data_IF_972097967192
#
_entry.id   IF_972097967192
#
_cell.length_a   1.000
_cell.length_b   1.000
_cell.length_c   1.000
_cell.angle_alpha   90.00
_cell.angle_beta   90.00
_cell.angle_gamma   90.00
#
_symmetry.space_group_name_H-M   'P 1'
#
loop_
_entity.id
_entity.type
_entity.pdbx_description
1 polymer ?
#
# COMPACT_ATOMS: atom_id res chain seq x y z
N UNK A 1 2.53 -14.20 24.66
CA UNK A 1 2.59 -12.84 23.77
C UNK A 1 2.05 -13.09 22.64
N UNK A 2 1.97 -12.59 21.92
CA UNK A 2 2.05 -12.51 20.12
C UNK A 2 3.09 -13.04 19.47
N UNK A 3 2.75 -13.70 18.35
CA UNK A 3 4.33 -14.40 17.53
C UNK A 3 4.55 -13.31 16.14
N UNK A 4 3.50 -12.76 15.83
CA UNK A 4 3.59 -11.64 14.62
C UNK A 4 2.85 -10.80 14.63
N UNK A 5 3.71 -9.81 14.07
CA UNK A 5 2.68 -8.49 13.99
C UNK A 5 2.23 -7.74 12.63
N UNK A 6 1.44 -7.15 12.10
CA UNK A 6 1.07 -7.00 11.20
C UNK A 6 1.48 -4.98 10.98
N UNK A 7 2.11 -4.32 10.53
CA UNK A 7 2.18 -3.06 10.68
C UNK A 7 0.98 -2.53 9.22
N UNK A 8 0.52 -1.71 9.71
CA UNK A 8 -0.13 -1.44 8.39
C UNK A 8 -0.36 0.17 8.80
N UNK A 9 0.29 0.88 9.78
CA UNK A 9 0.09 1.93 10.17
C UNK A 9 1.11 2.76 8.88
N UNK A 10 0.62 4.10 8.57
CA UNK A 10 0.63 5.20 7.44
C UNK A 10 -0.03 6.46 7.80
N UNK A 11 0.66 7.40 7.67
CA UNK A 11 0.21 8.84 7.98
C UNK A 11 -0.03 9.03 6.31
N UNK A 12 -1.66 9.44 6.47
CA UNK A 12 -2.31 9.74 5.31
C UNK A 12 -2.79 11.29 5.95
N UNK A 13 -2.78 11.87 6.65
CA UNK A 13 -2.69 13.49 6.91
C UNK A 13 -2.72 14.51 6.11
N UNK A 14 -2.82 15.42 5.32
CA UNK A 14 -2.38 16.36 4.51
C UNK A 14 -1.45 17.49 5.00
N UNK A 15 -2.07 17.81 6.39
CA UNK A 15 -1.70 19.18 7.38
C UNK A 15 -0.77 18.51 8.31
N UNK A 16 -0.06 17.29 8.17
CA UNK A 16 1.16 17.14 8.98
C UNK A 16 2.06 17.54 7.95
N UNK A 17 2.64 18.41 7.87
CA UNK A 17 3.88 18.61 7.34
C UNK A 17 5.22 17.82 7.19
N UNK A 18 5.29 17.00 8.58
CA UNK A 18 6.35 15.94 9.07
C UNK A 18 5.94 14.45 9.10
N UNK A 19 5.09 14.39 8.20
CA UNK A 19 4.16 13.32 8.58
C UNK A 19 5.62 11.74 7.99
N UNK A 20 6.47 11.96 7.43
CA UNK A 20 7.36 11.30 7.03
C UNK A 20 8.63 10.68 8.30
N UNK A 21 8.48 11.76 9.00
CA UNK A 21 9.37 11.39 10.19
C UNK A 21 8.73 10.77 11.12
N UNK A 22 7.25 11.41 11.41
CA UNK A 22 6.71 10.25 11.93
C UNK A 22 6.43 8.87 11.78
N UNK A 23 6.56 8.44 10.72
CA UNK A 23 6.41 6.99 10.08
C UNK A 23 7.22 6.95 10.17
N UNK A 24 8.75 7.02 9.88
CA UNK A 24 9.85 6.88 10.70
C UNK A 24 10.08 6.55 12.10
N UNK A 25 9.68 8.00 12.79
CA UNK A 25 10.05 7.01 14.45
C UNK A 25 8.44 5.80 14.63
N UNK A 26 7.16 5.90 14.34
CA UNK A 26 6.94 4.85 14.33
C UNK A 26 7.41 3.35 13.97
N UNK A 27 8.04 3.57 12.83
CA UNK A 27 8.77 2.31 12.21
C UNK A 27 9.77 1.80 13.10
N UNK A 28 10.54 3.00 13.77
CA UNK A 28 12.08 2.89 14.79
C UNK A 28 11.21 2.06 15.86
N UNK A 29 10.32 2.71 16.46
CA UNK A 29 9.42 2.18 17.76
C UNK A 29 9.28 0.98 17.55
N UNK A 30 8.34 0.53 16.26
CA UNK A 30 7.83 -1.04 16.14
C UNK A 30 9.53 -2.01 16.38
N UNK A 31 10.17 -1.46 15.38
CA UNK A 31 11.37 -2.68 15.63
C UNK A 31 12.39 -2.90 16.73
N UNK A 32 12.01 -1.63 17.43
CA UNK A 32 12.71 -2.11 19.20
C UNK A 32 11.45 -2.92 19.87
N UNK A 33 10.33 -2.48 19.90
CA UNK A 33 9.09 -3.39 20.52
C UNK A 33 9.49 -4.86 19.92
N UNK A 34 9.24 -5.29 18.74
CA UNK A 34 9.35 -6.59 17.81
C UNK A 34 10.39 -7.01 18.88
N UNK A 35 11.87 -6.93 19.17
CA UNK A 35 12.77 -7.99 18.99
C UNK A 35 12.96 -7.62 20.81
N UNK A 36 12.24 -6.30 21.56
CA UNK A 36 12.38 -6.46 23.04
C UNK A 36 11.22 -8.04 23.14
N UNK A 37 10.20 -7.96 22.90
CA UNK A 37 9.21 -8.96 22.81
C UNK A 37 9.68 -10.17 22.16
N UNK A 38 10.41 -10.36 21.35
CA UNK A 38 10.63 -11.65 20.83
C UNK A 38 9.65 -12.09 19.86
N UNK A 39 9.15 -11.22 19.12
CA UNK A 39 8.24 -11.26 17.90
C UNK A 39 8.66 -12.38 16.65
N UNK A 40 8.55 -12.99 16.38
CA UNK A 40 8.85 -13.76 15.06
C UNK A 40 8.92 -13.65 13.67
N UNK A 41 7.82 -12.66 13.74
CA UNK A 41 7.66 -12.35 12.22
C UNK A 41 7.15 -10.77 12.02
N UNK A 42 7.39 -9.59 11.20
CA UNK A 42 6.39 -9.04 11.01
C UNK A 42 5.78 -8.84 9.44
N UNK A 43 4.94 -8.15 9.49
CA UNK A 43 4.07 -8.01 7.80
C UNK A 43 3.41 -7.06 7.56
N UNK A 44 4.14 -6.21 6.70
CA UNK A 44 4.17 -4.81 6.13
C UNK A 44 3.20 -4.31 4.76
N UNK A 45 2.71 -4.00 5.07
CA UNK A 45 1.84 -3.53 3.59
C UNK A 45 1.99 -2.27 3.02
N UNK A 46 3.15 -1.87 2.34
CA UNK A 46 3.53 -0.66 1.95
C UNK A 46 2.97 -0.28 0.16
N UNK A 47 2.89 0.77 -0.20
CA UNK A 47 2.97 1.40 -1.65
C UNK A 47 3.64 0.76 -2.65
N UNK A 48 3.26 0.32 -3.90
CA UNK A 48 3.83 0.04 -5.04
C UNK A 48 4.64 1.35 -5.84
N UNK A 49 5.31 1.33 -6.21
CA UNK A 49 5.92 2.67 -6.74
C UNK A 49 7.52 2.30 -7.36
N UNK A 50 7.50 3.04 -8.50
CA UNK A 50 9.12 2.98 -9.07
C UNK A 50 10.20 3.37 -8.02
N UNK A 51 11.66 2.32 -8.30
CA UNK A 51 12.53 2.62 -7.50
C UNK A 51 13.39 4.15 -8.12
N UNK A 52 13.08 4.86 -8.75
CA UNK A 52 13.60 5.82 -9.27
C UNK A 52 13.92 7.25 -8.74
N UNK A 53 14.24 8.62 -9.09
CA UNK A 53 14.34 9.60 -8.19
C UNK A 53 13.53 10.38 -8.04
N UNK A 54 12.53 10.67 -9.18
CA UNK A 54 11.23 11.00 -9.40
C UNK A 54 9.83 10.58 -8.44
N UNK A 55 10.16 10.11 -7.14
CA UNK A 55 9.20 9.16 -6.25
C UNK A 55 8.86 10.36 -5.66
N UNK A 56 7.06 10.21 -5.71
CA UNK A 56 6.50 11.25 -4.49
C UNK A 56 6.93 10.99 -3.13
N UNK A 57 7.02 12.06 -2.40
CA UNK A 57 7.46 12.36 -1.22
C UNK A 57 6.59 11.34 -0.70
N UNK A 58 5.28 11.14 -0.59
CA UNK A 58 4.87 9.65 0.38
C UNK A 58 5.21 8.48 -0.30
N UNK A 59 5.55 8.46 -1.13
CA UNK A 59 6.18 7.28 -2.06
C UNK A 59 7.30 6.54 -1.35
N UNK A 60 8.35 7.74 -1.34
CA UNK A 60 9.55 7.54 -0.36
C UNK A 60 9.25 7.86 1.32
N UNK A 61 8.52 8.01 1.80
CA UNK A 61 8.38 7.40 3.29
C UNK A 61 7.95 6.24 3.32
N UNK A 62 6.78 5.26 2.52
CA UNK A 62 6.33 4.11 2.51
C UNK A 62 7.97 3.29 2.45
N UNK A 63 8.85 3.60 1.31
CA UNK A 63 9.67 2.70 0.91
C UNK A 63 10.80 2.97 2.50
N UNK A 64 11.39 3.93 2.93
CA UNK A 64 11.86 4.43 3.67
C UNK A 64 11.26 3.65 5.39
N UNK A 65 10.05 3.51 5.32
CA UNK A 65 9.66 2.56 6.63
C UNK A 65 10.00 1.10 6.59
N UNK A 66 10.16 0.88 4.95
CA UNK A 66 9.77 -0.64 4.70
C UNK A 66 11.36 -1.08 5.01
N UNK A 67 12.19 -0.07 4.88
CA UNK A 67 14.12 -0.11 4.94
C UNK A 67 14.14 -0.59 6.50
N UNK A 68 13.13 0.66 7.28
CA UNK A 68 13.61 0.80 8.51
C UNK A 68 12.94 -0.70 9.31
N UNK A 69 11.78 -0.99 9.04
CA UNK A 69 11.21 -1.99 9.71
C UNK A 69 12.28 -3.15 9.34
N UNK A 70 12.90 -3.26 8.57
CA UNK A 70 13.74 -4.44 7.91
C UNK A 70 15.57 -4.37 8.25
N UNK A 71 15.62 -3.36 8.84
CA UNK A 71 17.06 -3.36 9.78
C UNK A 71 16.87 -3.97 11.04
N UNK A 72 16.00 -4.56 11.34
CA UNK A 72 15.96 -5.12 12.81
C UNK A 72 16.44 -6.19 12.53
N UNK A 73 16.45 -7.18 13.87
CA UNK A 73 16.52 -8.74 13.18
C UNK A 73 15.40 -9.48 13.40
N UNK A 74 14.31 -9.12 13.49
CA UNK A 74 12.67 -9.92 13.36
C UNK A 74 12.61 -9.70 11.59
N UNK A 75 12.14 -10.82 10.87
CA UNK A 75 12.39 -11.05 9.49
C UNK A 75 10.64 -10.34 9.39
N UNK A 76 10.96 -9.52 8.18
CA UNK A 76 9.93 -8.79 7.64
C UNK A 76 9.58 -9.23 6.26
N UNK A 77 8.08 -9.55 6.21
CA UNK A 77 7.37 -9.60 4.68
C UNK A 77 7.18 -8.21 4.14
N UNK A 78 7.59 -7.51 3.21
CA UNK A 78 6.70 -6.53 2.70
C UNK A 78 6.01 -6.73 1.37
N UNK A 79 4.60 -6.24 1.72
CA UNK A 79 3.71 -6.39 0.45
C UNK A 79 3.30 -4.88 -0.19
N UNK A 80 3.72 -4.41 -1.53
CA UNK A 80 3.50 -3.43 -2.18
C UNK A 80 2.30 -3.41 -2.61
N UNK A 81 1.52 -3.13 -2.56
CA UNK A 81 0.04 -2.52 -3.66
C UNK A 81 0.36 -1.25 -3.90
N UNK A 82 -0.47 -1.27 -5.65
CA UNK A 82 -0.77 -0.06 -5.84
C UNK A 82 -2.11 0.99 -5.18
N UNK A 83 -3.17 0.32 -6.36
CA UNK A 83 -4.11 0.90 -5.71
C UNK A 83 -4.96 -0.33 -5.26
N UNK A 84 -5.60 -0.17 -4.34
CA UNK A 84 -6.49 -1.16 -3.69
C UNK A 84 -7.88 -0.87 -3.86
N UNK A 85 -8.73 -1.82 -4.20
CA UNK A 85 -10.33 -1.42 -4.70
C UNK A 85 -11.21 -1.97 -3.39
N UNK A 86 -12.13 -1.71 -3.15
CA UNK A 86 -12.60 -1.60 -2.17
C UNK A 86 -13.15 -1.09 -1.26
N UNK A 87 -14.36 -2.08 -0.11
CA UNK A 87 -14.55 -1.09 0.68
C UNK A 87 -13.30 0.03 1.99
N UNK A 88 -13.46 1.51 2.17
CA UNK A 88 -12.71 2.02 3.12
C UNK A 88 -11.12 2.31 2.38
N UNK A 89 -11.15 1.65 1.12
CA UNK A 89 -9.92 2.36 0.31
C UNK A 89 -10.24 3.68 -0.31
N UNK A 90 -9.43 4.62 0.21
CA UNK A 90 -9.78 6.15 0.16
C UNK A 90 -9.18 6.31 -1.02
N UNK A 91 -8.43 5.58 -1.92
CA UNK A 91 -8.29 6.03 -3.45
C UNK A 91 -9.37 5.35 -4.13
N UNK A 92 -10.14 4.32 -3.93
CA UNK A 92 -11.12 3.58 -4.74
C UNK A 92 -12.29 4.47 -4.78
N UNK A 93 -12.56 5.51 -3.39
CA UNK A 93 -13.47 6.42 -2.86
C UNK A 93 -13.22 7.48 -4.03
N UNK A 94 -11.77 7.95 -4.10
CA UNK A 94 -11.81 9.06 -4.82
C UNK A 94 -12.29 8.45 -6.59
N UNK A 95 -11.64 7.64 -7.02
CA UNK A 95 -12.07 7.33 -8.45
C UNK A 95 -14.00 7.21 -8.44
N UNK A 96 -14.18 6.13 -7.55
CA UNK A 96 -15.80 6.68 -7.41
C UNK A 96 -16.29 8.14 -7.40
N UNK A 97 -16.14 8.61 -6.64
CA UNK A 97 -16.82 10.12 -6.51
C UNK A 97 -16.08 11.07 -7.82
N UNK A 98 -14.73 10.88 -8.40
CA UNK A 98 -14.86 11.53 -9.84
C UNK A 98 -15.34 11.29 -10.66
N UNK A 99 -15.81 10.30 -11.09
CA UNK A 99 -16.82 9.44 -12.04
C UNK A 99 -17.84 9.80 -11.94
N UNK A 100 -18.65 9.53 -10.50
CA UNK A 100 -19.83 9.77 -9.78
C UNK A 100 -20.78 11.34 -10.27
N UNK A 101 -19.53 12.20 -10.04
CA UNK A 101 -19.83 14.15 -10.12
C UNK A 101 -19.16 14.38 -11.45
N UNK A 102 -18.86 13.96 -12.54
CA UNK A 102 -17.90 14.53 -13.43
C UNK A 102 -18.39 13.68 -14.40
N UNK A 103 -19.69 13.50 -15.17
CA UNK A 103 -19.71 12.36 -16.47
C UNK A 103 -19.21 13.16 -17.51
N UNK A 104 -18.38 14.41 -17.68
CA UNK A 104 -17.64 14.62 -18.82
C UNK A 104 -16.38 15.36 -17.52
N UNK A 105 -15.13 14.74 -18.15
CA UNK A 105 -14.01 15.78 -17.03
C UNK A 105 -12.85 15.84 -18.25
N UNK A 106 -12.32 17.55 -18.06
CA UNK A 106 -11.32 17.64 -18.65
C UNK A 106 -9.53 16.61 -17.78
N UNK A 107 -9.21 15.82 -18.26
CA UNK A 107 -8.42 14.56 -17.31
C UNK A 107 -6.95 15.13 -17.80
N UNK A 108 -6.06 15.25 -16.82
CA UNK A 108 -4.67 15.47 -16.47
C UNK A 108 -3.54 14.41 -17.47
N UNK A 109 -2.55 14.32 -17.78
CA UNK A 109 -2.06 13.47 -18.58
C UNK A 109 -1.54 12.04 -17.94
N UNK A 110 -1.54 12.41 -16.35
CA UNK A 110 -1.31 11.02 -15.51
C UNK A 110 -2.54 9.81 -15.48
N UNK A 111 -3.81 10.24 -16.23
CA UNK A 111 -4.72 9.14 -16.43
C UNK A 111 -4.19 8.33 -17.40
N UNK A 112 -3.60 8.39 -17.86
CA UNK A 112 -2.87 7.33 -18.65
C UNK A 112 -2.10 6.50 -18.47
N UNK A 113 -1.25 6.43 -17.09
CA UNK A 113 -0.43 6.15 -16.61
C UNK A 113 -0.92 4.84 -15.91
N UNK A 114 0.04 3.67 -16.29
CA UNK A 114 -0.36 2.52 -16.09
C UNK A 114 -0.77 2.05 -14.91
N UNK A 115 -1.25 0.74 -13.92
CA UNK A 115 -1.39 0.55 -12.80
C UNK A 115 -1.88 -1.31 -13.02
N UNK A 116 -1.70 -1.82 -11.63
CA UNK A 116 -2.19 -3.32 -11.64
C UNK A 116 -3.07 -3.12 -10.20
N UNK A 117 -4.39 -2.19 -10.01
CA UNK A 117 -5.00 -2.63 -9.44
C UNK A 117 -5.08 -3.87 -8.01
N UNK A 118 -5.54 -3.82 -6.95
CA UNK A 118 -6.05 -5.26 -6.09
C UNK A 118 -7.36 -4.88 -5.29
N UNK A 119 -7.83 -6.27 -5.60
CA UNK A 119 -8.96 -6.14 -4.42
C UNK A 119 -8.90 -6.06 -2.92
N UNK A 120 -9.96 -5.67 -2.66
CA UNK A 120 -9.37 -5.47 -0.82
C UNK A 120 -9.38 -7.22 -0.07
N UNK A 121 -10.09 -8.19 -0.80
CA UNK A 121 -10.51 -9.32 -0.80
C UNK A 121 -9.28 -9.84 -0.60
N UNK A 122 -8.34 -9.99 -2.05
CA UNK A 122 -7.37 -10.17 -2.15
C UNK A 122 -5.98 -9.91 -1.42
N UNK A 123 -5.66 -8.50 -0.94
CA UNK A 123 -5.04 -8.44 -0.14
C UNK A 123 -4.59 -8.98 1.22
N UNK A 124 -6.71 -8.88 1.77
CA UNK A 124 -6.31 -9.88 2.73
C UNK A 124 -6.27 -11.14 2.82
N UNK A 125 -6.31 -11.86 1.81
CA UNK A 125 -5.59 -13.31 1.47
C UNK A 125 -4.55 -13.56 1.59
N UNK A 126 -3.47 -12.46 0.79
CA UNK A 126 -1.94 -11.94 1.08
C UNK A 126 -1.80 -12.10 2.18
N UNK A 127 -2.07 -11.20 3.12
CA UNK A 127 -1.74 -10.56 4.66
C UNK A 127 -2.08 -12.16 5.46
N UNK A 128 -3.24 -13.03 5.37
CA UNK A 128 -3.64 -13.92 6.35
C UNK A 128 -2.28 -15.16 5.61
N UNK A 129 -1.97 -15.08 4.39
CA UNK A 129 -1.73 -16.19 3.29
C UNK A 129 0.02 -16.03 4.19
N UNK A 130 0.36 -14.83 3.84
CA UNK A 130 2.06 -14.60 4.36
C UNK A 130 2.10 -14.90 5.95
N UNK A 131 1.33 -15.04 6.79
CA UNK A 131 0.83 -15.68 8.40
C UNK A 131 1.26 -16.88 8.68
N UNK A 132 1.01 -17.97 7.54
CA UNK A 132 1.07 -19.13 7.37
C UNK A 132 2.77 -19.91 6.33
N UNK A 133 3.34 -19.08 5.97
CA UNK A 133 3.99 -19.32 4.71
C UNK A 133 5.27 -18.98 5.22
N UNK A 134 6.37 -19.61 5.94
CA UNK A 134 7.58 -19.00 5.96
C UNK A 134 8.44 -19.16 4.91
N UNK A 135 8.21 -19.27 3.62
CA UNK A 135 9.09 -19.21 2.38
C UNK A 135 8.37 -17.31 2.45
N UNK A 136 7.81 -16.89 2.46
CA UNK A 136 7.72 -15.21 3.08
C UNK A 136 8.37 -14.51 3.62
N UNK A 137 9.10 -15.07 4.44
CA UNK A 137 10.34 -14.67 5.48
C UNK A 137 11.13 -13.22 5.03
N UNK A 138 11.36 -12.24 5.63
CA UNK A 138 12.05 -11.33 4.76
C UNK A 138 12.34 -10.94 3.56
N UNK A 139 11.04 -11.47 2.38
CA UNK A 139 10.74 -11.03 1.16
C UNK A 139 10.28 -10.00 1.05
N UNK A 140 10.12 -8.99 -0.24
CA UNK A 140 9.39 -8.53 -0.65
C UNK A 140 8.33 -9.18 -2.37
N UNK A 141 7.27 -8.63 -1.98
CA UNK A 141 6.11 -9.20 -3.16
C UNK A 141 5.25 -7.73 -3.65
N UNK A 142 5.12 -7.95 -5.11
CA UNK A 142 4.46 -6.74 -5.74
C UNK A 142 2.86 -7.76 -5.47
N UNK A 143 2.08 -6.55 -5.25
CA UNK A 143 0.56 -7.34 -5.16
C UNK A 143 -0.35 -6.80 -6.00
N UNK A 144 -0.26 -7.10 -7.54
CA UNK A 144 -1.50 -6.23 -8.10
C UNK A 144 -2.35 -7.50 -9.23
N UNK A 145 -3.71 -7.04 -9.86
CA UNK A 145 -4.41 -8.05 -10.55
C UNK A 145 -3.19 -7.98 -11.91
N UNK A 146 -3.35 -9.33 -12.74
CA UNK A 146 -2.43 -9.42 -13.87
C UNK A 146 -2.54 -8.67 -15.10
N UNK A 147 -3.55 -7.91 -15.30
CA UNK A 147 -4.21 -7.24 -16.46
C UNK A 147 -3.53 -5.59 -15.81
N UNK A 148 -2.46 -5.06 -16.89
CA UNK A 148 -2.19 -4.02 -16.47
C UNK A 148 -3.38 -3.13 -17.11
N UNK A 149 -3.81 -2.00 -16.31
CA UNK A 149 -4.85 -1.23 -16.73
C UNK A 149 -4.17 0.37 -16.34
N UNK A 150 -4.60 1.44 -17.16
CA UNK A 150 -4.53 3.06 -16.94
C UNK A 150 -5.99 3.25 -16.04
N UNK A 151 -5.11 4.55 -15.07
CA UNK A 151 -6.47 4.86 -14.18
C UNK A 151 -8.02 5.67 -15.43
N UNK A 152 -7.87 5.86 -16.46
CA UNK A 152 -8.79 5.85 -17.45
C UNK A 152 -9.63 5.25 -17.51
N UNK A 153 -8.84 4.08 -18.00
CA UNK A 153 -9.73 2.62 -17.54
C UNK A 153 -10.21 2.04 -16.89
N UNK A 154 -9.93 2.50 -15.89
CA UNK A 154 -10.34 2.30 -14.42
C UNK A 154 -11.87 2.80 -14.27
N UNK A 155 -11.41 4.21 -14.42
CA UNK A 155 -12.47 5.27 -14.39
C UNK A 155 -14.06 5.18 -15.27
N UNK A 156 -13.33 3.98 -16.91
CA UNK A 156 -14.57 3.65 -17.71
C UNK A 156 -15.08 2.24 -16.65
N UNK A 157 -14.32 1.22 -16.45
CA UNK A 157 -15.03 -0.08 -16.00
C UNK A 157 -15.84 0.38 -14.64
N UNK A 158 -15.15 1.98 -13.73
CA UNK A 158 -16.12 1.62 -12.64
C UNK A 158 -17.38 2.15 -13.32
N UNK A 159 -17.62 3.50 -14.36
CA UNK A 159 -18.53 3.66 -14.83
C UNK A 159 -19.95 2.69 -15.51
N UNK A 160 -18.93 1.81 -16.32
CA UNK A 160 -20.01 0.75 -16.79
C UNK A 160 -20.57 -0.29 -15.70
N UNK A 161 -20.17 -0.92 -14.61
CA UNK A 161 -20.31 -1.44 -13.54
C UNK A 161 -21.10 -0.55 -12.46
N UNK A 162 -21.41 0.65 -12.85
CA UNK A 162 -22.17 1.57 -11.96
C UNK A 162 -23.19 1.80 -12.79
N UNK A 163 -23.42 1.96 -13.99
CA UNK A 163 -24.51 2.14 -14.92
C UNK A 163 -24.76 3.91 -15.36
N UNK A 164 -23.31 4.35 -15.48
CA UNK A 164 -23.29 6.01 -15.74
C UNK A 164 -22.82 6.08 -17.02
#
# INVERSE_FOLDING_TARGET
GCQAVYYLVHSMHPGVKDFADADAEAARNMVASAEAAGVGRLIYLGGLGEEGEDLSHHLQSRREVARILASGKVPVTVLRAAMIIGSGSASFEILRYLVERLPVMVTPRWVDTPCQPIGIRNVLGYLVGCLGNQATAGQTFDIGQKEVVTYRQLMQIYAEEAGL
#
